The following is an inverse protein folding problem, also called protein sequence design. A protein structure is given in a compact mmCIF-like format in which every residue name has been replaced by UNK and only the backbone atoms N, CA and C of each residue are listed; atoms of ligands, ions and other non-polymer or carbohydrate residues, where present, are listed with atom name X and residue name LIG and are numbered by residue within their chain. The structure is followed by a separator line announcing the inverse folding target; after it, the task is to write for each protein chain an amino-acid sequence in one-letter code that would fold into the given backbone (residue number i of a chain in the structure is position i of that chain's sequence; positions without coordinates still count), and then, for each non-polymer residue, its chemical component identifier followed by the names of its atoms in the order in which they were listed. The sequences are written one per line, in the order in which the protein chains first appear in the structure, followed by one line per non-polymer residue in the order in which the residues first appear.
data_IF_022820165669
#
_entry.id   IF_022820165669
#
_cell.length_a   1.000
_cell.length_b   1.000
_cell.length_c   1.000
_cell.angle_alpha   90.00
_cell.angle_beta   90.00
_cell.angle_gamma   90.00
#
_symmetry.space_group_name_H-M   'P 1'
#
loop_
_entity.id
_entity.type
_entity.pdbx_description
1 polymer ?
#
# COMPACT_ATOMS: atom_id res chain seq x y z
N UNK A 1 -27.97 -3.90 3.58
CA UNK A 1 -27.30 -4.86 3.29
C UNK A 1 -25.66 -4.47 4.41
N UNK A 2 -25.30 -5.58 5.11
CA UNK A 2 -24.19 -5.38 5.75
C UNK A 2 -23.26 -5.79 4.90
N UNK A 3 -22.93 -4.37 4.04
CA UNK A 3 -21.70 -4.49 3.27
C UNK A 3 -20.32 -5.23 4.38
N UNK A 4 -19.93 -6.13 4.26
CA UNK A 4 -18.75 -6.38 5.00
C UNK A 4 -17.50 -5.74 4.52
N UNK A 5 -16.55 -4.49 5.25
CA UNK A 5 -15.98 -3.49 5.41
C UNK A 5 -14.64 -4.56 4.62
N UNK A 6 -13.73 -4.60 3.54
CA UNK A 6 -12.56 -5.03 3.15
C UNK A 6 -11.81 -4.02 4.15
N UNK A 7 -10.11 -4.97 4.07
CA UNK A 7 -9.48 -4.80 5.02
C UNK A 7 -7.80 -5.15 3.98
N UNK A 8 -6.89 -3.77 4.26
CA UNK A 8 -5.86 -4.00 3.33
C UNK A 8 -4.72 -3.86 4.87
N UNK A 9 -3.71 -4.51 4.43
CA UNK A 9 -2.59 -4.65 5.17
C UNK A 9 -1.09 -4.05 4.73
N UNK A 10 -1.05 -3.06 5.36
CA UNK A 10 0.41 -2.33 5.00
C UNK A 10 1.21 -2.77 6.42
N UNK A 11 2.80 -3.05 6.10
CA UNK A 11 3.72 -2.99 6.99
C UNK A 11 5.09 -1.90 6.22
N UNK A 12 5.89 -1.14 7.03
CA UNK A 12 7.16 -0.55 6.55
C UNK A 12 8.13 -1.49 7.38
N UNK A 13 9.55 -1.43 6.95
CA UNK A 13 10.78 -1.68 7.12
C UNK A 13 11.44 -0.87 7.29
N UNK A 14 12.14 -1.15 8.36
CA UNK A 14 13.22 -0.80 9.23
C UNK A 14 14.41 -0.24 7.72
N UNK A 15 14.78 -0.95 7.10
CA UNK A 15 16.44 -0.92 6.32
C UNK A 15 15.69 -1.07 4.89
N UNK A 16 16.80 -0.20 4.39
CA UNK A 16 16.61 0.54 2.75
C UNK A 16 16.90 -0.91 2.55
N UNK A 17 18.05 -1.31 2.41
CA UNK A 17 18.70 -2.88 1.40
C UNK A 17 17.53 -4.35 1.82
N UNK A 18 16.47 -4.05 3.23
CA UNK A 18 15.50 -5.29 2.97
C UNK A 18 14.56 -4.94 2.20
N UNK A 19 13.94 -3.39 1.97
CA UNK A 19 12.85 -2.81 1.14
C UNK A 19 13.55 -2.88 -0.10
N UNK A 20 14.91 -2.70 -0.88
CA UNK A 20 15.07 -3.13 -2.13
C UNK A 20 15.16 -4.38 -2.69
N UNK A 21 15.35 -5.68 -2.00
CA UNK A 21 15.34 -6.65 -1.61
C UNK A 21 14.14 -6.90 -1.69
N UNK A 22 13.01 -6.93 -1.20
CA UNK A 22 11.43 -6.54 -1.33
C UNK A 22 11.15 -6.65 -2.57
N UNK A 23 11.52 -5.09 -3.32
CA UNK A 23 11.16 -4.91 -4.38
C UNK A 23 11.77 -5.23 -5.52
N UNK A 24 12.69 -6.05 -5.32
CA UNK A 24 13.25 -6.81 -6.17
C UNK A 24 12.81 -8.98 -6.32
N UNK A 25 12.24 -8.17 -4.95
CA UNK A 25 11.73 -10.07 -4.89
C UNK A 25 12.41 -10.62 -4.33
N UNK A 26 13.79 -10.39 -3.59
CA UNK A 26 14.72 -11.17 -3.86
C UNK A 26 15.12 -11.98 -2.28
N UNK A 27 14.51 -13.08 -2.30
CA UNK A 27 15.17 -13.79 -1.36
C UNK A 27 16.38 -14.30 -0.63
N UNK A 28 16.76 -13.13 -0.09
CA UNK A 28 17.73 -13.39 1.29
C UNK A 28 16.98 -14.32 2.50
N UNK A 29 18.13 -14.15 3.26
CA UNK A 29 17.90 -14.93 4.11
C UNK A 29 17.33 -14.39 5.46
N UNK A 30 17.38 -13.19 5.64
CA UNK A 30 16.47 -12.03 6.54
C UNK A 30 14.57 -11.76 5.78
N UNK A 31 14.81 -12.27 4.72
CA UNK A 31 13.66 -12.14 3.83
C UNK A 31 12.62 -13.02 3.92
N UNK A 32 13.07 -14.70 3.80
CA UNK A 32 12.82 -16.00 3.92
C UNK A 32 11.97 -16.14 4.18
N UNK A 33 11.93 -15.71 5.93
CA UNK A 33 10.49 -16.09 6.56
C UNK A 33 9.10 -15.06 6.42
N UNK A 34 9.76 -14.12 5.55
CA UNK A 34 8.46 -13.21 5.63
C UNK A 34 7.68 -13.66 3.85
N UNK A 35 8.54 -13.94 2.62
CA UNK A 35 8.39 -14.21 1.79
C UNK A 35 6.84 -16.28 1.98
N UNK A 36 7.70 -16.89 3.08
CA UNK A 36 7.49 -18.23 3.34
C UNK A 36 5.84 -17.89 3.98
N UNK A 37 5.76 -16.52 4.95
CA UNK A 37 4.38 -16.37 5.29
C UNK A 37 3.85 -15.65 3.92
N UNK A 38 4.20 -14.62 3.39
CA UNK A 38 3.25 -14.20 2.18
C UNK A 38 3.23 -15.16 1.39
N UNK A 39 3.89 -16.46 0.76
CA UNK A 39 3.35 -17.56 -0.30
C UNK A 39 1.85 -18.29 0.36
N UNK A 40 2.65 -18.39 1.68
CA UNK A 40 1.50 -19.43 2.39
C UNK A 40 -0.15 -18.94 2.47
N UNK A 41 -0.27 -17.31 2.42
CA UNK A 41 -1.25 -17.12 2.42
C UNK A 41 -1.90 -15.96 1.20
N UNK A 42 -1.13 -16.62 -0.17
CA UNK A 42 -1.26 -15.76 -1.68
C UNK A 42 -1.25 -14.37 -1.17
N UNK A 43 0.02 -13.72 -0.58
CA UNK A 43 -0.27 -12.44 -0.81
C UNK A 43 1.53 -11.94 -1.04
N UNK A 44 0.91 -11.00 -1.59
CA UNK A 44 2.19 -10.43 -2.49
C UNK A 44 2.40 -9.21 -2.31
N UNK A 45 3.50 -8.45 -1.62
CA UNK A 45 4.11 -7.46 -1.38
C UNK A 45 4.27 -6.55 -2.13
N UNK A 46 3.47 -5.33 -2.34
CA UNK A 46 3.67 -4.15 -3.76
C UNK A 46 4.19 -3.19 -2.73
N UNK A 47 5.06 -2.72 -3.52
CA UNK A 47 5.72 -1.23 -2.57
C UNK A 47 5.31 -0.08 -3.40
N UNK A 48 4.71 0.57 -2.04
CA UNK A 48 3.41 1.87 -2.11
C UNK A 48 4.36 2.99 -3.38
N UNK A 49 5.98 3.37 -3.41
CA UNK A 49 6.13 4.10 -4.32
C UNK A 49 5.89 3.80 -5.60
N UNK A 50 6.38 2.42 -5.97
CA UNK A 50 5.92 1.68 -7.43
C UNK A 50 4.66 1.99 -7.80
N UNK A 51 3.43 1.56 -6.81
CA UNK A 51 2.53 1.88 -6.93
C UNK A 51 2.02 3.41 -7.43
N UNK A 52 2.13 4.33 -6.54
CA UNK A 52 2.46 5.56 -7.21
C UNK A 52 3.41 5.87 -8.79
N UNK A 53 4.50 5.37 -8.81
CA UNK A 53 5.05 5.61 -9.93
C UNK A 53 4.04 5.24 -11.11
N UNK A 54 3.59 3.80 -10.50
CA UNK A 54 2.45 3.17 -11.80
C UNK A 54 2.02 4.16 -11.98
N UNK A 55 0.99 4.70 -11.42
CA UNK A 55 -0.25 5.56 -10.95
C UNK A 55 0.11 6.66 -12.17
N UNK A 56 1.24 7.29 -11.83
CA UNK A 56 1.83 8.86 -12.61
C UNK A 56 1.89 8.41 -13.99
N UNK A 57 2.59 7.20 -14.37
CA UNK A 57 3.18 6.73 -15.53
C UNK A 57 1.50 6.42 -16.30
N UNK A 58 0.72 5.61 -15.83
CA UNK A 58 -0.40 5.70 -16.82
C UNK A 58 -1.57 6.76 -16.28
N UNK A 59 -1.45 8.02 -15.60
CA UNK A 59 -2.28 9.04 -15.91
C UNK A 59 -1.10 9.58 -16.92
N UNK A 60 0.15 10.13 -17.49
CA UNK A 60 1.32 10.81 -18.43
C UNK A 60 0.67 9.58 -19.38
N UNK A 61 0.32 8.83 -19.62
CA UNK A 61 -0.20 7.71 -21.12
C UNK A 61 -1.27 7.58 -21.18
N UNK A 62 -2.13 7.63 -20.79
CA UNK A 62 -3.78 7.78 -20.81
C UNK A 62 -4.78 8.74 -20.54
N UNK A 63 -4.17 10.19 -20.33
CA UNK A 63 -4.45 11.39 -20.01
C UNK A 63 -4.52 11.88 -18.46
N UNK A 64 -4.32 12.77 -17.95
CA UNK A 64 -4.28 13.26 -16.45
C UNK A 64 -5.44 13.80 -15.90
N UNK A 65 -6.36 13.87 -16.88
CA UNK A 65 -7.72 13.98 -16.73
C UNK A 65 -8.71 13.37 -15.86
N UNK A 66 -8.42 11.84 -16.07
CA UNK A 66 -9.46 10.64 -15.51
C UNK A 66 -8.19 10.12 -14.58
N UNK A 67 -7.88 11.07 -13.75
CA UNK A 67 -6.46 11.26 -12.75
C UNK A 67 -6.55 12.00 -11.82
N UNK A 68 -7.45 11.90 -11.49
CA UNK A 68 -7.18 13.21 -10.44
C UNK A 68 -6.62 13.84 -9.15
N UNK A 69 -5.99 12.57 -8.52
CA UNK A 69 -4.91 12.38 -7.51
C UNK A 69 -3.38 12.63 -8.53
N UNK A 70 -3.26 12.78 -9.29
CA UNK A 70 -1.88 12.64 -10.64
C UNK A 70 -1.13 13.55 -9.61
N UNK A 71 -1.63 14.73 -9.41
CA UNK A 71 -0.89 16.34 -9.14
C UNK A 71 -0.05 15.99 -7.44
N UNK A 72 -1.06 15.29 -6.89
CA UNK A 72 -0.89 15.02 -5.50
C UNK A 72 0.08 13.74 -5.48
N UNK A 73 0.00 12.70 -6.17
CA UNK A 73 1.10 11.73 -6.18
C UNK A 73 2.32 12.09 -6.77
N UNK A 74 2.45 12.48 -8.11
CA UNK A 74 3.50 12.51 -8.44
C UNK A 74 4.36 13.86 -7.78
N UNK A 75 3.85 15.17 -7.20
CA UNK A 75 4.39 15.50 -5.87
C UNK A 75 4.87 15.05 -4.39
N UNK A 76 4.17 13.95 -4.30
CA UNK A 76 4.59 13.34 -3.45
C UNK A 76 5.47 12.13 -3.45
N UNK A 77 6.34 11.58 -4.96
CA UNK A 77 6.95 10.31 -5.34
C UNK A 77 8.06 11.65 -5.95
N UNK A 78 8.13 12.60 -5.79
CA UNK A 78 8.98 13.62 -6.19
C UNK A 78 10.32 14.20 -5.00
N UNK A 79 8.89 14.08 -4.08
CA UNK A 79 9.80 14.72 -2.91
C UNK A 79 10.64 13.67 -2.16
N UNK A 80 11.75 14.08 -1.60
CA UNK A 80 12.52 13.04 -1.02
C UNK A 80 12.55 12.39 0.03
N UNK A 81 11.76 12.87 0.95
CA UNK A 81 11.93 12.81 2.30
C UNK A 81 10.38 11.93 2.42
N UNK A 82 9.57 12.26 1.43
CA UNK A 82 8.53 11.17 1.05
C UNK A 82 8.68 10.17 0.79
N UNK A 83 9.41 9.95 -0.76
CA UNK A 83 10.01 9.15 -1.59
C UNK A 83 11.03 7.83 -0.51
N UNK A 84 11.78 8.40 0.30
CA UNK A 84 12.20 7.26 1.58
C UNK A 84 11.16 6.88 2.02
N UNK A 85 10.40 7.00 2.91
CA UNK A 85 9.21 6.79 3.75
C UNK A 85 8.27 5.71 2.82
N UNK A 86 7.79 6.27 1.48
CA UNK A 86 7.36 5.06 0.62
C UNK A 86 7.89 3.74 -0.17
N UNK A 87 9.25 4.35 -0.58
CA UNK A 87 10.31 3.00 -0.83
C UNK A 87 10.26 1.57 0.40
N UNK A 88 10.11 1.92 1.68
CA UNK A 88 10.15 1.34 2.88
C UNK A 88 8.73 1.04 2.82
N UNK A 89 7.38 1.34 2.75
CA UNK A 89 6.47 1.08 2.59
C UNK A 89 5.77 0.00 1.75
N UNK A 90 5.10 -1.13 2.20
CA UNK A 90 4.35 -1.96 1.42
C UNK A 90 3.01 -2.32 1.87
N UNK A 91 2.69 -2.53 0.60
CA UNK A 91 1.01 -2.71 0.49
C UNK A 91 0.60 -4.43 0.47
N UNK A 92 -0.29 -5.01 1.19
CA UNK A 92 -0.05 -6.58 0.65
C UNK A 92 -1.08 -6.42 0.20
N UNK A 93 -0.62 -7.06 -1.10
CA UNK A 93 -2.02 -7.67 -2.26
C UNK A 93 -2.45 -9.22 -1.97
N UNK A 94 -3.53 -9.85 -1.77
CA UNK A 94 -3.63 -11.39 -1.49
C UNK A 94 -4.97 -11.68 -2.79
N UNK A 95 -4.28 -12.69 -3.22
CA UNK A 95 -5.03 -13.25 -4.60
C UNK A 95 -5.36 -12.22 -5.86
N UNK A 96 -4.06 -11.21 -5.70
CA UNK A 96 -4.10 -10.04 -6.78
C UNK A 96 -4.85 -8.63 -6.31
N UNK A 97 -5.59 -9.34 -5.21
CA UNK A 97 -6.73 -7.97 -4.36
C UNK A 97 -5.93 -6.86 -3.66
N UNK A 98 -6.14 -5.97 -3.75
CA UNK A 98 -5.58 -5.32 -3.14
C UNK A 98 -6.16 -4.89 -1.21
N UNK A 99 -7.60 -5.28 -1.50
CA UNK A 99 -8.63 -4.84 -0.60
C UNK A 99 -8.94 -6.83 0.02
N UNK A 100 -8.96 -7.27 1.13
CA UNK A 100 -9.63 -8.69 1.65
C UNK A 100 -10.20 -8.34 2.54
N UNK A 101 -11.21 -10.17 2.87
CA UNK A 101 -11.75 -9.73 3.67
C UNK A 101 -11.00 -10.29 5.44
N UNK A 102 -11.85 -9.43 6.37
CA UNK A 102 -11.07 -8.76 7.88
C UNK A 102 -10.70 -10.66 8.54
N UNK A 103 -10.47 -11.72 8.26
CA UNK A 103 -10.16 -12.99 8.41
C UNK A 103 -9.00 -13.27 7.78
N UNK A 104 -9.03 -12.52 6.97
CA UNK A 104 -7.64 -12.68 5.99
C UNK A 104 -6.62 -11.41 6.24
N UNK A 105 -7.18 -10.35 6.73
CA UNK A 105 -6.10 -9.81 7.67
C UNK A 105 -5.50 -9.82 8.81
N UNK A 106 -6.72 -10.29 9.56
CA UNK A 106 -5.95 -10.19 11.17
C UNK A 106 -5.15 -11.85 10.76
N UNK A 107 -5.48 -12.87 10.01
CA UNK A 107 -4.35 -13.65 9.88
C UNK A 107 -3.23 -13.29 9.17
N UNK A 108 -2.76 -12.45 8.28
CA UNK A 108 -1.97 -11.74 7.63
C UNK A 108 -1.17 -11.08 8.86
N UNK A 109 -1.56 -9.97 9.75
CA UNK A 109 -0.99 -9.49 10.89
C UNK A 109 -0.78 -10.06 11.80
N UNK A 110 -1.09 -11.43 12.15
CA UNK A 110 -0.54 -12.34 12.91
C UNK A 110 0.63 -13.04 13.22
N UNK A 111 0.63 -13.40 11.57
CA UNK A 111 1.57 -13.87 11.02
C UNK A 111 2.86 -12.98 10.64
N UNK A 112 2.62 -11.94 11.06
CA UNK A 112 3.69 -10.69 10.48
C UNK A 112 4.25 -10.15 11.75
N UNK A 113 3.38 -10.30 12.85
CA UNK A 113 3.69 -9.44 14.21
C UNK A 113 4.80 -10.53 14.96
N UNK A 114 5.42 -11.63 14.40
CA UNK A 114 6.85 -12.38 14.88
C UNK A 114 8.35 -11.20 14.41
N UNK A 115 7.88 -10.76 12.66
CA UNK A 115 8.67 -9.99 12.04
C UNK A 115 8.65 -8.61 12.46
N UNK A 116 7.61 -8.03 13.06
CA UNK A 116 7.64 -6.76 13.50
C UNK A 116 8.30 -7.00 14.93
N UNK A 117 8.42 -8.17 15.48
CA UNK A 117 8.81 -8.31 17.00
C UNK A 117 9.97 -8.38 17.09
N UNK A 118 10.59 -9.36 15.34
CA UNK A 118 12.71 -8.97 15.59
C UNK A 118 13.12 -8.02 15.14
N UNK A 119 12.08 -6.94 14.69
CA UNK A 119 12.74 -5.76 14.07
C UNK A 119 13.01 -5.22 12.72
N UNK A 120 12.59 -6.30 11.68
CA UNK A 120 12.00 -5.78 10.51
C UNK A 120 11.25 -5.28 9.91
N UNK A 121 9.75 -5.17 10.56
CA UNK A 121 8.79 -4.52 10.02
C UNK A 121 8.88 -3.37 11.34
N UNK A 122 8.95 -2.50 11.30
CA UNK A 122 8.80 -1.22 11.91
C UNK A 122 7.61 -0.59 12.44
N UNK A 123 6.69 -1.25 10.94
CA UNK A 123 5.30 -0.49 11.08
C UNK A 123 4.57 -1.52 10.57
N UNK A 124 3.16 -2.20 11.40
CA UNK A 124 2.03 -2.96 10.66
C UNK A 124 1.15 -1.83 11.13
N UNK A 125 0.20 -1.62 9.83
CA UNK A 125 -0.84 -1.21 9.73
C UNK A 125 -2.35 -1.65 8.88
N UNK A 126 -3.40 -1.61 9.68
CA UNK A 126 -4.48 -2.55 9.12
C UNK A 126 -5.31 -1.51 8.89
N UNK A 127 -5.96 -1.07 7.83
CA UNK A 127 -6.56 -0.37 6.77
C UNK A 127 -8.08 -1.30 6.84
N UNK A 128 -9.24 -0.74 6.94
CA UNK A 128 -10.52 -0.88 6.58
C UNK A 128 -11.04 -0.06 5.81
N UNK A 129 -11.63 -0.61 4.54
CA UNK A 129 -12.76 0.31 3.52
C UNK A 129 -13.80 1.21 3.92
N UNK A 130 -14.06 0.87 5.41
CA UNK A 130 -15.03 2.22 5.66
C UNK A 130 -14.63 3.88 5.65
N UNK A 131 -15.65 4.02 5.10
CA UNK A 131 -15.46 5.57 4.68
C UNK A 131 -15.32 6.51 5.73
N UNK A 132 -15.70 6.31 7.32
CA UNK A 132 -15.91 6.74 8.48
C UNK A 132 -14.27 6.56 8.94
N UNK A 133 -13.54 5.44 8.75
CA UNK A 133 -12.47 5.47 8.83
C UNK A 133 -11.22 5.98 8.46
N UNK A 134 -10.91 6.25 7.05
CA UNK A 134 -10.88 6.66 5.66
C UNK A 134 -10.45 8.49 5.56
N UNK A 135 -9.10 9.31 5.80
CA UNK A 135 -8.74 10.01 5.03
C UNK A 135 -9.86 10.52 4.08
N UNK A 136 -11.24 11.50 4.28
CA UNK A 136 -12.00 11.86 2.90
C UNK A 136 -10.96 12.89 2.25
N UNK A 137 -10.82 12.92 1.21
CA UNK A 137 -10.38 13.97 0.39
C UNK A 137 -11.37 15.02 0.83
N UNK A 138 -10.55 16.22 1.46
CA UNK A 138 -11.62 17.33 1.60
C UNK A 138 -12.11 18.18 0.40
N UNK A 139 -13.93 18.27 0.76
CA UNK A 139 -14.78 18.07 -0.25
C UNK A 139 -14.31 19.57 -1.51
N UNK A 140 -13.31 19.70 -1.69
CA UNK A 140 -13.52 20.89 -2.61
C UNK A 140 -13.30 20.86 -3.63
N UNK A 141 -13.76 19.78 -4.76
CA UNK A 141 -14.18 19.92 -6.36
C UNK A 141 -15.36 20.23 -6.35
N UNK A 142 -16.23 21.45 -5.54
CA UNK A 142 -17.76 21.96 -6.24
C UNK A 142 -17.60 22.08 -7.48
N UNK A 143 -18.39 21.12 -8.16
CA UNK A 143 -18.70 21.27 -9.44
C UNK A 143 -19.17 22.55 -9.66
N UNK A 144 -18.64 23.37 -10.71
CA UNK A 144 -18.99 24.34 -11.27
C UNK A 144 -20.30 24.20 -11.68
N UNK A 145 -21.46 24.61 -10.92
CA UNK A 145 -22.71 24.86 -11.34
C UNK A 145 -22.58 25.58 -12.67
N UNK A 146 -22.65 25.27 -13.53
CA UNK A 146 -23.02 25.88 -14.84
C UNK A 146 -24.82 26.59 -14.69
N UNK A 147 -25.03 27.69 -14.98
CA UNK A 147 -26.15 28.31 -14.79
C UNK A 147 -26.81 28.16 -16.33
N UNK A 148 -27.74 28.31 -16.34
CA UNK A 148 -28.81 28.03 -17.32
C UNK A 148 -28.50 29.77 -18.27
#
# INVERSE_FOLDING_TARGET
MTSQWQYQVRFDVNDSAAAEALRRQHRGPTLARLFDILAKRGAAPKCQFDVFAEYVAAAEEHGVENYPLHHWTKAAIENPAKKEKYLKSFTLHVDDREVYAKEIADALEADLQPLATSGLITRLSKYDTNPANNPQPQGHLRAARVPD
#
